data_IF_612064155763
#
_entry.id   IF_612064155763
#
_cell.length_a   1.000
_cell.length_b   1.000
_cell.length_c   1.000
_cell.angle_alpha   90.00
_cell.angle_beta   90.00
_cell.angle_gamma   90.00
#
_symmetry.space_group_name_H-M   'P 1'
#
loop_
_entity.id
_entity.type
_entity.pdbx_description
1 polymer ?
#
# COMPACT_ATOMS: atom_id res chain seq x y z
N UNK A 1 -3.18 28.80 -48.24
CA UNK A 1 -2.21 29.84 -48.08
C UNK A 1 -2.61 30.16 -46.47
N UNK A 2 -3.37 29.58 -45.56
CA UNK A 2 -3.75 29.56 -44.31
C UNK A 2 -2.24 28.36 -43.75
N UNK A 3 -2.50 27.02 -44.22
CA UNK A 3 -1.63 26.29 -43.79
C UNK A 3 -0.07 26.39 -43.93
N UNK A 4 0.26 27.18 -45.12
CA UNK A 4 1.76 27.95 -45.32
C UNK A 4 2.07 28.89 -44.67
N UNK A 5 1.36 29.92 -44.00
CA UNK A 5 1.76 30.68 -43.01
C UNK A 5 1.99 29.95 -41.79
N UNK A 6 1.10 28.84 -41.55
CA UNK A 6 1.13 28.36 -40.20
C UNK A 6 2.96 27.78 -39.96
N UNK A 7 3.10 27.03 -40.81
CA UNK A 7 4.59 26.30 -40.86
C UNK A 7 5.51 27.51 -40.37
N UNK A 8 5.37 28.77 -41.03
CA UNK A 8 6.71 29.80 -41.01
C UNK A 8 6.99 30.37 -39.67
N UNK A 9 5.69 30.49 -38.84
CA UNK A 9 5.80 31.03 -37.50
C UNK A 9 6.69 30.20 -36.04
N UNK A 10 6.43 28.72 -36.58
CA UNK A 10 6.64 27.71 -35.36
C UNK A 10 8.13 26.88 -35.91
N UNK A 11 8.75 27.78 -37.27
CA UNK A 11 9.47 27.06 -37.87
C UNK A 11 10.84 26.45 -37.62
N UNK A 12 11.64 27.43 -36.70
CA UNK A 12 12.84 26.53 -36.05
C UNK A 12 12.97 26.49 -34.36
N UNK A 13 11.84 26.47 -33.91
CA UNK A 13 11.86 25.96 -32.62
C UNK A 13 12.13 27.28 -31.88
N UNK A 14 11.31 28.54 -31.97
CA UNK A 14 11.56 29.79 -31.28
C UNK A 14 11.14 29.44 -29.96
N UNK A 15 10.72 28.52 -28.94
CA UNK A 15 10.12 28.07 -27.86
C UNK A 15 11.52 27.92 -26.74
N UNK A 16 12.09 28.38 -26.11
CA UNK A 16 12.70 27.77 -24.99
C UNK A 16 12.42 26.39 -24.29
N UNK A 17 13.33 25.57 -23.85
CA UNK A 17 13.37 24.15 -23.06
C UNK A 17 12.28 23.41 -23.90
N UNK A 18 11.49 22.55 -23.06
CA UNK A 18 9.91 21.71 -23.19
C UNK A 18 8.58 22.47 -24.29
N UNK A 19 8.81 23.29 -24.46
CA UNK A 19 7.73 24.32 -24.79
C UNK A 19 7.03 24.13 -26.40
N UNK A 20 5.95 24.20 -26.37
CA UNK A 20 5.21 23.86 -27.57
C UNK A 20 4.94 25.21 -28.45
N UNK A 21 5.13 25.33 -29.54
CA UNK A 21 4.95 26.72 -30.11
C UNK A 21 3.42 26.08 -30.91
N UNK A 22 2.40 27.33 -30.64
CA UNK A 22 1.31 27.37 -31.01
C UNK A 22 0.84 29.03 -31.87
N UNK A 23 0.53 28.59 -33.30
CA UNK A 23 -0.01 29.67 -34.08
C UNK A 23 -0.61 30.02 -33.46
N UNK A 24 -1.43 31.73 -33.42
CA UNK A 24 -2.65 32.85 -32.96
C UNK A 24 -2.20 32.68 -34.47
N UNK A 25 -4.28 33.02 -34.17
CA UNK A 25 -5.27 34.08 -34.94
C UNK A 25 -4.63 35.71 -35.38
N UNK A 26 -3.82 36.20 -34.69
CA UNK A 26 -3.47 37.43 -34.77
C UNK A 26 -2.27 37.24 -35.70
N UNK A 27 -1.49 36.25 -36.06
CA UNK A 27 -0.58 35.86 -36.75
C UNK A 27 0.94 36.40 -35.92
N UNK A 28 0.67 35.79 -34.38
CA UNK A 28 1.83 36.04 -33.29
C UNK A 28 1.50 34.48 -33.13
N UNK A 29 2.98 34.34 -32.59
CA UNK A 29 3.05 32.68 -31.79
C UNK A 29 3.10 33.22 -30.37
N UNK A 30 2.81 31.90 -29.57
CA UNK A 30 2.68 32.00 -28.13
C UNK A 30 3.38 30.25 -28.13
N UNK A 31 4.35 29.82 -26.93
CA UNK A 31 4.89 29.06 -26.22
C UNK A 31 3.78 28.68 -25.58
N UNK A 32 2.99 27.74 -25.61
CA UNK A 32 3.28 27.13 -24.01
C UNK A 32 3.80 25.49 -23.46
N UNK A 33 3.60 25.96 -22.59
CA UNK A 33 4.65 24.56 -21.49
C UNK A 33 3.48 23.24 -21.74
N UNK A 34 3.94 22.04 -21.70
CA UNK A 34 2.99 20.65 -20.90
C UNK A 34 1.99 21.34 -19.85
N UNK A 35 0.70 20.59 -20.10
CA UNK A 35 -0.54 20.52 -19.52
C UNK A 35 0.56 20.51 -18.06
N UNK A 36 -0.01 21.05 -16.77
CA UNK A 36 0.58 20.96 -15.39
C UNK A 36 1.78 21.61 -15.35
N UNK A 37 2.82 22.63 -16.39
CA UNK A 37 3.87 23.18 -16.09
C UNK A 37 3.42 24.71 -15.87
N UNK A 38 4.48 25.33 -14.75
CA UNK A 38 4.19 26.99 -15.03
C UNK A 38 5.93 27.80 -15.51
N UNK A 39 5.43 28.86 -15.98
CA UNK A 39 6.79 29.53 -16.08
C UNK A 39 7.07 29.27 -17.94
N UNK A 40 6.21 29.92 -18.11
CA UNK A 40 6.34 30.08 -20.10
C UNK A 40 7.61 30.15 -20.46
N UNK A 41 8.64 31.24 -19.76
CA UNK A 41 9.88 31.24 -20.57
C UNK A 41 11.00 30.03 -20.44
N UNK A 42 10.76 29.46 -19.68
CA UNK A 42 11.23 27.95 -19.75
C UNK A 42 10.94 26.30 -19.20
N UNK A 43 9.61 26.58 -18.97
CA UNK A 43 9.06 25.51 -18.39
C UNK A 43 10.01 24.45 -17.47
N UNK A 44 10.39 25.32 -16.44
CA UNK A 44 10.99 24.67 -15.26
C UNK A 44 10.58 24.29 -14.22
N UNK A 45 9.55 24.93 -13.94
CA UNK A 45 8.56 24.64 -12.83
C UNK A 45 7.30 23.71 -12.67
N UNK A 46 7.47 22.48 -12.14
CA UNK A 46 6.17 21.91 -12.41
C UNK A 46 5.33 22.30 -11.06
N UNK A 47 4.04 22.63 -11.24
CA UNK A 47 2.96 22.46 -10.44
C UNK A 47 2.70 21.55 -9.53
N UNK A 48 2.70 22.01 -8.30
CA UNK A 48 2.68 20.93 -7.75
C UNK A 48 1.11 20.59 -7.09
N UNK A 49 -0.06 19.71 -7.85
CA UNK A 49 -1.28 19.70 -7.76
C UNK A 49 -1.51 19.42 -6.18
N UNK A 50 -0.89 18.53 -5.24
CA UNK A 50 -0.88 17.99 -3.99
C UNK A 50 -1.17 19.16 -3.35
N UNK A 51 0.03 20.19 -3.43
CA UNK A 51 0.00 21.34 -2.26
C UNK A 51 -1.33 22.46 -2.84
N UNK A 52 -1.16 22.40 -3.88
CA UNK A 52 -2.23 23.63 -4.47
C UNK A 52 -3.95 23.22 -4.56
N UNK A 53 -4.15 21.64 -3.94
CA UNK A 53 -5.48 20.83 -4.10
C UNK A 53 -6.09 20.61 -5.30
N UNK A 54 -5.25 20.92 -6.55
CA UNK A 54 -5.88 20.91 -8.14
C UNK A 54 -5.73 19.51 -8.30
N UNK A 55 -5.87 18.34 -7.73
CA UNK A 55 -5.76 16.82 -7.81
C UNK A 55 -7.18 16.23 -7.62
N UNK A 56 -7.51 15.00 -7.93
CA UNK A 56 -8.41 14.29 -8.47
C UNK A 56 -7.84 13.09 -6.89
N UNK A 57 -7.06 12.86 -6.69
CA UNK A 57 -6.95 11.92 -5.76
C UNK A 57 -8.43 11.86 -4.38
N UNK A 58 -8.63 10.28 -4.27
CA UNK A 58 -9.04 10.14 -3.02
C UNK A 58 -8.90 10.91 -1.47
N UNK A 59 -10.36 11.25 -0.94
CA UNK A 59 -10.09 11.55 0.32
C UNK A 59 -8.72 10.31 1.52
N UNK A 60 -9.36 9.44 1.05
CA UNK A 60 -8.61 8.47 1.14
C UNK A 60 -7.44 7.75 0.62
N UNK A 61 -7.06 8.95 -0.17
CA UNK A 61 -5.55 8.70 -0.51
C UNK A 61 -4.25 9.48 -0.22
N UNK A 62 -3.31 9.06 -0.55
CA UNK A 62 -2.26 10.18 -0.41
C UNK A 62 -2.01 10.42 -1.96
N UNK A 63 -1.55 12.08 -1.88
CA UNK A 63 -1.02 12.95 -3.25
C UNK A 63 0.16 12.59 -3.19
N UNK A 64 0.82 12.46 -4.28
CA UNK A 64 2.28 12.82 -4.35
C UNK A 64 2.20 13.47 -5.81
N UNK A 65 3.21 14.07 -5.60
CA UNK A 65 3.22 15.39 -7.24
C UNK A 65 4.65 14.52 -7.56
N UNK A 66 4.26 15.22 -8.84
CA UNK A 66 5.16 13.77 -9.88
C UNK A 66 6.05 15.10 -10.91
N UNK A 67 6.55 15.49 -11.66
CA UNK A 67 7.00 16.46 -12.92
C UNK A 67 5.74 15.99 -13.99
N UNK A 68 5.21 16.89 -14.26
CA UNK A 68 3.80 16.97 -15.06
C UNK A 68 2.70 16.41 -14.11
N UNK A 69 2.76 15.82 -13.41
CA UNK A 69 1.23 15.31 -12.75
C UNK A 69 1.44 15.13 -11.12
N UNK A 70 0.63 14.31 -10.53
CA UNK A 70 0.66 13.49 -9.52
C UNK A 70 0.21 11.95 -10.00
N UNK A 71 1.16 11.56 -8.86
CA UNK A 71 0.06 10.13 -8.07
C UNK A 71 -0.47 9.89 -7.05
N UNK A 72 -2.17 9.20 -7.40
CA UNK A 72 -2.59 8.94 -5.87
C UNK A 72 -2.65 7.56 -5.53
N UNK A 73 -2.09 7.50 -4.35
CA UNK A 73 -2.04 6.34 -3.81
C UNK A 73 -3.26 5.92 -2.72
N UNK A 74 -3.64 4.98 -2.32
CA UNK A 74 -4.82 4.29 -1.45
C UNK A 74 -4.03 4.52 -0.35
N UNK A 75 -4.42 5.84 0.62
CA UNK A 75 -4.13 5.12 2.61
C UNK A 75 -4.13 3.53 2.73
N UNK A 76 -3.49 3.53 4.01
CA UNK A 76 -3.60 1.89 4.34
C UNK A 76 -4.87 1.78 5.48
N UNK A 77 -5.49 0.34 4.61
CA UNK A 77 -6.76 -0.05 4.64
C UNK A 77 -7.52 -0.05 3.58
N UNK A 78 -7.20 0.81 2.46
CA UNK A 78 -7.97 1.16 1.12
C UNK A 78 -7.59 0.66 -0.12
N UNK A 79 -8.03 -0.04 -0.49
CA UNK A 79 -7.48 -0.59 -2.60
C UNK A 79 -8.30 0.47 -3.30
N UNK A 80 -7.84 0.37 -4.34
CA UNK A 80 -8.03 1.09 -5.57
C UNK A 80 -7.11 1.75 -6.35
N UNK A 81 -7.64 2.51 -7.47
CA UNK A 81 -6.76 3.67 -8.36
C UNK A 81 -5.85 4.41 -7.19
N UNK A 82 -6.43 4.62 -6.33
CA UNK A 82 -6.02 6.07 -5.97
C UNK A 82 -6.87 7.05 -6.20
N UNK A 83 -7.98 7.03 -6.93
CA UNK A 83 -8.77 8.47 -6.89
C UNK A 83 -10.23 8.04 -6.42
N UNK A 84 -10.48 6.45 -6.59
CA UNK A 84 -11.60 5.86 -5.85
C UNK A 84 -11.17 4.82 -4.72
N UNK A 85 -10.73 5.19 -3.65
CA UNK A 85 -10.18 4.45 -2.36
C UNK A 85 -11.56 3.57 -2.12
N UNK A 86 -11.53 2.00 -2.12
CA UNK A 86 -12.54 1.31 -1.29
C UNK A 86 -11.72 0.74 0.12
N UNK A 87 -12.34 0.77 1.19
CA UNK A 87 -12.30 0.24 1.76
C UNK A 87 -12.14 -1.13 2.00
N UNK A 88 -10.45 -2.01 2.45
CA UNK A 88 -10.97 -3.73 1.84
C UNK A 88 -11.74 -4.30 2.93
N UNK A 89 -12.73 -5.21 2.43
CA UNK A 89 -13.38 -5.91 3.16
C UNK A 89 -12.70 -7.33 2.93
N UNK A 90 -11.43 -7.61 3.75
CA UNK A 90 -10.73 -8.69 3.94
C UNK A 90 -10.28 -9.31 2.88
N UNK A 91 -8.64 -9.49 3.11
CA UNK A 91 -7.95 -10.57 2.45
C UNK A 91 -6.37 -10.30 3.45
N UNK A 92 -5.61 -11.24 4.43
CA UNK A 92 -4.38 -11.26 4.39
C UNK A 92 -3.70 -12.78 3.86
N UNK A 93 -2.46 -12.44 3.45
CA UNK A 93 -1.79 -13.81 3.22
C UNK A 93 -0.04 -13.87 3.64
N UNK A 94 0.09 -14.02 4.54
CA UNK A 94 0.96 -14.52 4.92
C UNK A 94 2.37 -15.06 3.94
N UNK A 95 2.20 -15.09 2.58
CA UNK A 95 3.06 -15.91 1.44
C UNK A 95 3.49 -14.76 1.15
N UNK A 96 4.48 -13.91 1.94
CA UNK A 96 5.35 -13.11 1.94
C UNK A 96 5.26 -12.36 0.24
N UNK A 97 4.12 -12.02 -0.37
CA UNK A 97 4.52 -10.49 -1.13
C UNK A 97 3.47 -9.61 -0.43
N UNK A 98 2.72 -10.03 0.71
CA UNK A 98 2.23 -8.53 1.19
C UNK A 98 3.42 -7.65 2.06
N UNK A 99 2.70 -6.11 1.85
CA UNK A 99 3.40 -5.30 1.89
C UNK A 99 3.72 -4.77 3.61
N UNK A 100 2.16 -5.31 4.11
CA UNK A 100 1.27 -4.89 5.36
C UNK A 100 1.57 -5.70 6.78
N UNK A 101 3.08 -5.92 7.11
CA UNK A 101 2.95 -7.15 8.13
C UNK A 101 4.18 -6.15 9.05
N UNK A 102 3.90 -6.03 10.46
CA UNK A 102 5.02 -5.57 11.27
C UNK A 102 5.53 -6.96 12.01
N UNK A 103 7.27 -6.90 11.46
CA UNK A 103 7.98 -8.18 12.18
C UNK A 103 8.51 -7.64 13.36
N UNK A 104 8.16 -8.65 14.16
CA UNK A 104 9.07 -8.41 15.37
C UNK A 104 9.89 -9.57 16.49
N UNK A 105 10.84 -9.17 16.92
CA UNK A 105 11.73 -9.90 17.89
C UNK A 105 12.57 -11.16 16.77
N UNK A 106 12.85 -11.05 15.76
CA UNK A 106 13.58 -12.30 15.12
C UNK A 106 12.75 -12.80 14.41
N UNK A 107 11.41 -11.94 14.07
CA UNK A 107 10.79 -11.94 12.61
C UNK A 107 11.40 -11.57 10.88
N UNK A 108 11.60 -12.13 10.23
CA UNK A 108 11.84 -12.01 9.47
C UNK A 108 11.31 -12.20 7.87
N UNK A 109 11.10 -11.77 6.83
CA UNK A 109 10.97 -12.00 5.48
C UNK A 109 12.01 -13.20 5.07
N UNK A 110 12.07 -14.41 4.40
CA UNK A 110 13.25 -15.07 3.78
C UNK A 110 12.51 -15.76 2.30
N UNK A 111 13.87 -15.84 1.37
CA UNK A 111 13.17 -16.73 0.40
C UNK A 111 13.89 -17.79 0.57
N UNK A 112 12.80 -18.91 0.22
CA UNK A 112 12.91 -20.44 0.03
C UNK A 112 12.02 -20.82 -1.03
N UNK A 113 12.52 -21.73 -1.82
CA UNK A 113 12.01 -22.10 -3.09
C UNK A 113 11.50 -21.60 -4.27
N UNK A 114 11.63 -20.30 -3.76
CA UNK A 114 11.39 -18.70 -4.83
C UNK A 114 9.81 -18.53 -4.18
N UNK A 115 9.67 -18.71 -3.21
CA UNK A 115 8.61 -18.27 -2.30
C UNK A 115 9.32 -17.75 -1.26
N UNK A 116 8.52 -16.21 -1.15
CA UNK A 116 8.52 -15.18 0.11
C UNK A 116 8.09 -15.78 1.37
N UNK A 117 8.61 -16.22 2.64
CA UNK A 117 8.44 -17.31 3.62
C UNK A 117 7.93 -16.02 5.07
N UNK A 118 7.09 -16.04 5.81
CA UNK A 118 7.49 -15.72 7.25
C UNK A 118 8.41 -16.60 8.08
N UNK A 119 9.39 -16.20 8.33
CA UNK A 119 10.81 -16.81 9.23
C UNK A 119 10.29 -16.51 10.53
N UNK A 120 10.26 -17.02 11.48
CA UNK A 120 10.44 -16.72 12.85
C UNK A 120 11.53 -17.91 13.41
N UNK A 121 12.47 -17.30 14.23
CA UNK A 121 13.75 -17.40 14.51
C UNK A 121 13.48 -18.33 15.59
N UNK A 122 12.36 -18.71 16.40
CA UNK A 122 12.22 -19.40 17.55
C UNK A 122 12.44 -18.69 19.14
N UNK A 123 12.66 -17.34 18.79
CA UNK A 123 12.85 -16.72 20.00
C UNK A 123 11.67 -16.73 20.85
N UNK A 124 11.54 -16.57 22.25
CA UNK A 124 10.47 -16.80 23.12
C UNK A 124 9.19 -15.73 22.61
N UNK A 125 9.55 -14.43 21.78
CA UNK A 125 8.79 -13.28 21.08
C UNK A 125 8.83 -13.28 19.95
N UNK A 126 9.26 -13.78 19.09
CA UNK A 126 9.13 -13.80 17.80
C UNK A 126 7.86 -13.74 17.10
N UNK A 127 7.32 -12.54 16.22
CA UNK A 127 6.09 -12.89 15.90
C UNK A 127 6.04 -11.49 14.74
N UNK A 128 4.63 -11.81 14.04
CA UNK A 128 4.05 -11.04 12.97
C UNK A 128 3.00 -10.10 13.30
N UNK A 129 2.72 -9.12 12.80
CA UNK A 129 1.33 -8.46 13.38
C UNK A 129 0.84 -7.90 11.51
N UNK A 130 -0.48 -8.07 11.74
CA UNK A 130 -1.19 -8.18 10.46
C UNK A 130 -1.99 -6.52 10.96
N UNK A 131 -2.76 -5.79 10.15
CA UNK A 131 -3.43 -4.70 10.47
C UNK A 131 -4.63 -5.01 11.04
N UNK A 132 -5.58 -4.12 11.49
CA UNK A 132 -6.55 -4.61 12.97
C UNK A 132 -8.07 -5.23 11.43
N UNK A 133 -8.78 -5.91 11.71
CA UNK A 133 -9.88 -6.12 10.96
C UNK A 133 -11.34 -5.55 11.87
N UNK A 134 -11.70 -4.58 11.58
CA UNK A 134 -13.04 -4.60 12.39
C UNK A 134 -14.25 -5.19 12.59
N UNK A 135 -14.02 -6.22 13.46
CA UNK A 135 -15.06 -6.90 13.76
C UNK A 135 -16.25 -6.94 14.17
N UNK A 136 -17.46 -6.26 12.98
CA UNK A 136 -18.81 -5.44 13.44
C UNK A 136 -19.93 -6.37 12.72
N UNK A 137 -20.09 -7.69 13.11
CA UNK A 137 -21.19 -8.53 13.01
C UNK A 137 -20.54 -9.10 11.65
N UNK A 138 -19.80 -10.27 11.12
CA UNK A 138 -20.33 -11.73 10.27
C UNK A 138 -19.17 -12.22 10.74
N UNK A 139 -19.29 -13.81 10.34
CA UNK A 139 -18.60 -14.67 10.35
C UNK A 139 -17.72 -14.79 9.25
N UNK A 140 -16.24 -14.80 10.07
CA UNK A 140 -14.94 -14.24 8.83
C UNK A 140 -13.98 -15.62 8.68
N UNK A 141 -13.60 -15.62 7.67
CA UNK A 141 -12.73 -17.28 7.69
C UNK A 141 -11.18 -16.29 7.61
N UNK A 142 -10.50 -17.38 8.12
CA UNK A 142 -9.06 -17.17 8.21
C UNK A 142 -8.05 -18.16 7.44
N UNK A 143 -7.54 -17.85 6.58
CA UNK A 143 -6.78 -18.83 5.69
C UNK A 143 -5.12 -18.32 5.73
N UNK A 144 -4.58 -19.40 6.65
CA UNK A 144 -3.37 -19.46 6.63
C UNK A 144 -2.67 -20.17 6.24
N UNK A 145 -1.84 -20.60 5.67
CA UNK A 145 -0.61 -21.75 5.50
C UNK A 145 0.35 -21.68 6.32
N UNK A 146 0.76 -22.15 7.56
CA UNK A 146 1.58 -22.14 8.13
C UNK A 146 2.73 -23.78 7.95
N UNK A 147 3.68 -24.02 7.25
CA UNK A 147 5.21 -24.59 6.81
C UNK A 147 6.10 -24.08 7.98
N UNK A 148 5.95 -25.37 9.17
CA UNK A 148 7.04 -25.26 9.89
C UNK A 148 8.53 -26.23 9.59
N UNK A 149 9.34 -25.49 9.26
CA UNK A 149 10.09 -25.97 9.18
C UNK A 149 11.22 -27.14 10.15
N UNK A 150 11.08 -26.13 11.35
CA UNK A 150 11.49 -27.04 12.58
C UNK A 150 11.10 -26.23 13.94
N UNK A 151 10.47 -26.37 15.03
CA UNK A 151 10.40 -26.36 16.32
C UNK A 151 10.75 -26.75 17.19
N UNK A 152 11.41 -26.48 18.36
CA UNK A 152 11.63 -26.71 19.39
C UNK A 152 10.93 -27.29 20.41
N UNK A 153 10.40 -27.79 21.23
CA UNK A 153 9.79 -28.25 22.14
C UNK A 153 9.42 -27.40 22.78
N UNK A 154 10.56 -26.46 23.45
CA UNK A 154 10.27 -25.25 24.28
C UNK A 154 10.05 -23.72 23.77
N UNK A 155 9.61 -24.19 22.86
CA UNK A 155 9.36 -22.52 22.79
C UNK A 155 7.84 -22.21 21.41
N UNK A 156 7.36 -21.37 22.04
CA UNK A 156 6.30 -20.78 21.44
C UNK A 156 6.38 -20.16 20.14
N UNK A 157 5.56 -19.95 19.15
CA UNK A 157 5.77 -18.98 17.76
C UNK A 157 4.35 -18.23 17.57
N UNK A 158 4.33 -17.29 17.38
CA UNK A 158 2.60 -16.43 17.52
C UNK A 158 2.94 -15.21 16.37
N UNK A 159 1.34 -15.35 15.78
CA UNK A 159 1.30 -14.49 14.36
C UNK A 159 0.13 -13.96 15.17
N UNK A 160 -0.21 -13.32 14.86
CA UNK A 160 -1.09 -11.72 15.43
C UNK A 160 -1.75 -11.18 14.43
N UNK A 161 -3.07 -10.41 14.69
CA UNK A 161 -3.65 -9.14 14.53
C UNK A 161 -3.62 -8.23 14.83
N UNK A 162 -3.39 -6.83 14.92
CA UNK A 162 -2.96 -6.27 15.53
C UNK A 162 -4.26 -5.81 16.47
N UNK A 163 -3.87 -5.41 17.63
CA UNK A 163 -3.89 -5.04 18.76
C UNK A 163 -5.37 -3.87 19.01
N UNK A 164 -5.99 -3.12 17.84
CA UNK A 164 -7.17 -1.84 18.01
C UNK A 164 -8.27 -2.59 18.73
N UNK A 165 -8.59 -2.03 19.21
CA UNK A 165 -10.25 -2.30 19.88
C UNK A 165 -11.54 -2.53 18.97
N UNK A 166 -12.10 -3.58 19.08
CA UNK A 166 -12.43 -4.19 20.23
C UNK A 166 -12.44 -5.29 19.93
N UNK A 167 -11.85 -6.45 19.20
CA UNK A 167 -11.91 -7.71 19.10
C UNK A 167 -10.07 -7.93 18.72
N UNK A 168 -9.51 -8.84 18.98
CA UNK A 168 -8.08 -9.25 18.45
C UNK A 168 -8.03 -11.22 18.09
N UNK A 169 -7.68 -11.43 17.46
CA UNK A 169 -7.53 -12.91 17.18
C UNK A 169 -5.76 -13.12 17.46
N UNK A 170 -5.10 -14.40 17.86
CA UNK A 170 -3.73 -14.52 17.76
C UNK A 170 -3.79 -16.24 17.19
N UNK A 171 -3.19 -16.74 16.81
CA UNK A 171 -2.91 -17.71 16.07
C UNK A 171 -1.69 -18.31 16.96
N UNK A 172 -1.19 -19.03 17.35
CA UNK A 172 -0.04 -19.57 17.76
C UNK A 172 0.25 -21.18 17.80
N UNK A 173 1.51 -21.48 17.78
CA UNK A 173 1.84 -23.14 17.68
C UNK A 173 2.70 -23.14 18.89
N UNK A 174 2.32 -24.55 19.54
CA UNK A 174 3.14 -24.83 20.42
C UNK A 174 3.64 -26.29 20.63
N UNK A 175 5.16 -26.92 21.53
CA UNK A 175 4.93 -27.92 21.01
C UNK A 175 5.25 -29.20 20.01
N UNK A 176 4.53 -30.05 19.91
CA UNK A 176 4.38 -30.95 18.34
C UNK A 176 3.70 -30.97 17.24
N UNK A 177 3.74 -29.80 16.74
CA UNK A 177 3.43 -28.87 16.48
C UNK A 177 1.61 -28.27 16.21
N UNK A 178 1.18 -28.47 17.60
CA UNK A 178 -0.22 -28.05 18.29
C UNK A 178 -0.52 -26.66 17.57
N UNK A 179 -1.10 -26.36 16.80
CA UNK A 179 -1.81 -25.11 16.33
C UNK A 179 -3.12 -24.73 17.05
N UNK A 180 -2.76 -23.45 17.98
CA UNK A 180 -3.73 -22.92 18.55
C UNK A 180 -4.56 -21.30 17.60
N UNK A 181 -5.59 -20.95 18.37
CA UNK A 181 -6.15 -19.77 18.03
C UNK A 181 -7.02 -19.64 19.00
N UNK A 182 -7.12 -18.35 19.34
CA UNK A 182 -7.84 -17.61 20.60
C UNK A 182 -8.12 -15.82 19.73
N UNK A 183 -9.55 -16.17 19.75
CA UNK A 183 -10.03 -14.30 19.83
C UNK A 183 -10.26 -13.68 21.42
N UNK A 184 -10.03 -12.42 21.42
CA UNK A 184 -9.82 -11.82 22.49
C UNK A 184 -10.84 -10.39 22.44
N UNK A 185 -11.42 -9.99 23.84
CA UNK A 185 -12.35 -9.22 23.35
C UNK A 185 -11.78 -7.63 24.16
N UNK A 186 -12.57 -6.40 24.06
CA UNK A 186 -11.47 -5.54 24.30
C UNK A 186 -11.33 -5.22 25.60
N UNK A 187 -12.25 -6.05 26.28
CA UNK A 187 -12.54 -6.24 27.75
C UNK A 187 -11.15 -6.81 28.41
N UNK A 188 -10.54 -7.89 27.28
CA UNK A 188 -9.30 -8.83 27.80
C UNK A 188 -10.06 -10.32 28.01
N UNK A 189 -11.19 -10.49 27.79
CA UNK A 189 -11.55 -12.09 28.09
C UNK A 189 -10.86 -12.63 26.75
N UNK A 190 -10.72 -13.75 27.17
CA UNK A 190 -10.06 -14.58 25.61
C UNK A 190 -11.06 -15.79 25.47
N UNK A 191 -11.48 -16.45 24.17
CA UNK A 191 -12.16 -17.12 24.09
C UNK A 191 -11.19 -18.38 23.21
N UNK A 192 -11.21 -19.10 23.09
CA UNK A 192 -10.59 -20.39 22.01
C UNK A 192 -11.48 -20.63 21.26
N UNK A 193 -10.88 -20.65 19.77
CA UNK A 193 -10.96 -20.74 18.30
C UNK A 193 -11.43 -22.24 18.01
N UNK A 194 -10.24 -22.24 18.59
CA UNK A 194 -10.00 -24.40 18.11
C UNK A 194 -9.33 -25.25 19.02
N UNK A 195 -10.29 -26.21 19.30
CA UNK A 195 -9.99 -27.03 20.57
C UNK A 195 -8.40 -28.01 19.88
N UNK A 196 -7.62 -27.56 19.59
CA UNK A 196 -6.89 -28.69 19.47
C UNK A 196 -5.56 -28.38 20.40
N UNK A 197 -5.56 -27.69 21.47
CA UNK A 197 -4.51 -27.11 22.09
C UNK A 197 -4.71 -27.39 23.70
N UNK A 198 -5.76 -28.55 24.13
CA UNK A 198 -6.62 -28.84 25.17
C UNK A 198 -5.66 -29.22 26.74
N UNK A 199 -5.62 -27.89 27.31
CA UNK A 199 -5.67 -28.77 29.06
C UNK A 199 -7.22 -28.19 29.74
#
# INVERSE_FOLDING_TARGET
YLFRFQQKLCGTSPCPSAASCVPTIDGKLRCVCPANWTRIESCERDTDECSSGSHDCSADAYCNNTVGSFICTCKAGFSGDGKKCKRFRFHWALNGSDLNVSLYNGASYQNTDGRKVLYLNGSRHSYAETPALPIRVISFSIMCWINVLSLSSDHQVHIYSDWSEPHQFRIFIYGSHKICANLRNSFGATREMFNLCGG
#
